data_IF_933247695736
#
_entry.id   IF_933247695736
#
_cell.length_a   1.000
_cell.length_b   1.000
_cell.length_c   1.000
_cell.angle_alpha   90.00
_cell.angle_beta   90.00
_cell.angle_gamma   90.00
#
_symmetry.space_group_name_H-M   'P 1'
#
loop_
_entity.id
_entity.type
_entity.pdbx_description
1 polymer ?
#
# COMPACT_ATOMS: atom_id res chain seq x y z
N UNK A 1 -2.22 -41.10 35.76
CA UNK A 1 -2.67 -41.04 34.29
C UNK A 1 -4.09 -40.52 34.44
N UNK A 2 -4.56 -39.30 33.38
CA UNK A 2 -3.93 -39.66 32.22
C UNK A 2 -3.65 -37.94 31.77
N UNK A 3 -2.96 -37.98 31.02
CA UNK A 3 -2.52 -36.73 30.24
C UNK A 3 -3.56 -36.54 28.79
N UNK A 4 -4.17 -35.17 29.05
CA UNK A 4 -4.86 -34.70 27.80
C UNK A 4 -4.30 -33.81 27.10
N UNK A 5 -3.34 -33.93 25.98
CA UNK A 5 -3.02 -33.51 25.12
C UNK A 5 -4.09 -33.28 24.03
N UNK A 6 -3.86 -31.93 23.84
CA UNK A 6 -4.72 -31.62 22.64
C UNK A 6 -3.88 -30.58 21.48
N UNK A 7 -3.55 -31.55 20.74
CA UNK A 7 -2.58 -30.08 19.68
C UNK A 7 -3.99 -30.00 18.37
N UNK A 8 -4.25 -29.03 18.49
CA UNK A 8 -4.95 -27.99 17.74
C UNK A 8 -4.31 -26.60 16.95
N UNK A 9 -3.13 -26.53 16.81
CA UNK A 9 -2.37 -25.25 16.08
C UNK A 9 -2.99 -25.87 14.74
N UNK A 10 -4.23 -25.03 15.11
CA UNK A 10 -4.74 -24.26 13.40
C UNK A 10 -3.04 -23.77 13.05
N UNK A 11 -3.10 -23.63 11.83
CA UNK A 11 -1.63 -23.04 10.96
C UNK A 11 -2.94 -21.77 10.66
N UNK A 12 -2.74 -21.02 11.63
CA UNK A 12 -2.75 -19.69 11.29
C UNK A 12 -1.77 -18.80 9.96
N UNK A 13 -2.12 -19.41 8.97
CA UNK A 13 -1.18 -18.95 7.53
C UNK A 13 -0.59 -17.71 7.63
N UNK A 14 0.68 -17.79 8.39
CA UNK A 14 1.37 -15.77 7.86
C UNK A 14 1.51 -15.55 7.18
N UNK A 15 0.39 -15.35 6.50
CA UNK A 15 -0.01 -14.64 5.16
C UNK A 15 0.62 -12.96 5.54
N UNK A 16 1.00 -12.29 6.43
CA UNK A 16 1.68 -11.21 6.55
C UNK A 16 2.86 -11.18 6.08
N UNK A 17 3.75 -12.33 6.37
CA UNK A 17 5.18 -12.49 5.84
C UNK A 17 5.38 -12.74 4.58
N UNK A 18 4.21 -13.51 4.32
CA UNK A 18 4.75 -13.85 3.01
C UNK A 18 3.84 -13.22 1.52
N UNK A 19 2.99 -12.64 1.82
CA UNK A 19 2.21 -11.32 0.89
C UNK A 19 3.47 -10.62 0.05
N UNK A 20 3.32 -10.61 -0.97
CA UNK A 20 4.70 -9.79 -1.95
C UNK A 20 4.40 -8.50 -3.07
N UNK A 21 4.49 -7.37 -3.52
CA UNK A 21 4.65 -7.08 -4.54
C UNK A 21 4.06 -8.07 -5.89
N UNK A 22 3.28 -7.73 -6.22
CA UNK A 22 2.97 -8.51 -7.31
C UNK A 22 1.11 -9.27 -7.19
N UNK A 23 1.21 -9.59 -6.24
CA UNK A 23 -0.06 -10.33 -5.55
C UNK A 23 -1.28 -9.62 -5.24
N UNK A 24 -2.08 -10.06 -5.56
CA UNK A 24 -3.49 -9.64 -5.30
C UNK A 24 -4.51 -10.38 -4.49
N UNK A 25 -4.79 -8.78 -3.24
CA UNK A 25 -5.55 -9.33 -2.02
C UNK A 25 -6.84 -9.31 -2.24
N UNK A 26 -7.87 -9.77 -1.65
CA UNK A 26 -8.93 -9.28 -1.41
C UNK A 26 -8.81 -7.84 0.05
N UNK A 27 -9.31 -6.99 0.04
CA UNK A 27 -9.58 -5.89 0.60
C UNK A 27 -10.65 -5.14 0.70
N UNK A 28 -11.14 -5.28 1.75
CA UNK A 28 -12.37 -3.92 2.23
C UNK A 28 -11.59 -2.80 2.61
N UNK A 29 -11.90 -1.79 2.08
CA UNK A 29 -11.60 0.01 2.13
C UNK A 29 -12.29 0.27 3.05
N UNK A 30 -12.31 0.78 4.41
CA UNK A 30 -13.62 1.43 5.34
C UNK A 30 -14.38 2.73 4.59
N UNK A 31 -13.74 2.99 3.52
CA UNK A 31 -13.88 4.74 3.05
C UNK A 31 -15.40 4.23 2.48
N UNK A 32 -16.41 4.73 3.43
CA UNK A 32 -17.72 5.13 2.96
C UNK A 32 -18.63 5.08 4.39
N UNK A 33 -18.36 3.93 5.02
CA UNK A 33 -18.83 3.54 6.71
C UNK A 33 -18.98 4.96 8.13
N UNK A 34 -18.37 5.59 7.53
CA UNK A 34 -18.20 6.45 8.71
C UNK A 34 -19.47 7.62 8.11
N UNK A 35 -19.87 8.12 6.78
CA UNK A 35 -20.77 8.86 6.72
C UNK A 35 -22.19 8.48 6.72
N UNK A 36 -22.30 6.71 6.72
CA UNK A 36 -23.85 6.32 6.66
C UNK A 36 -23.39 5.00 7.36
N UNK A 37 -23.97 4.60 8.37
CA UNK A 37 -24.10 3.56 9.59
C UNK A 37 -25.58 2.54 8.80
N UNK A 38 -26.13 2.76 7.97
CA UNK A 38 -27.04 1.74 6.85
C UNK A 38 -26.84 1.39 6.08
N UNK A 39 -25.49 1.73 5.32
CA UNK A 39 -25.07 0.99 4.24
C UNK A 39 -24.60 -0.26 4.66
N UNK A 40 -24.69 -1.54 4.09
CA UNK A 40 -23.99 -2.58 4.14
C UNK A 40 -22.60 -2.72 3.94
N UNK A 41 -21.80 -3.51 5.01
CA UNK A 41 -20.07 -4.09 4.58
C UNK A 41 -20.13 -3.74 3.00
N UNK A 42 -19.46 -3.38 2.25
CA UNK A 42 -19.16 -3.18 0.99
C UNK A 42 -17.70 -4.14 0.33
N UNK A 43 -18.34 -5.36 0.15
CA UNK A 43 -17.64 -6.37 -0.55
C UNK A 43 -16.21 -6.22 -0.93
N UNK A 44 -15.12 -6.62 0.20
CA UNK A 44 -13.94 -6.94 -0.72
C UNK A 44 -13.61 -6.80 -1.85
N UNK A 45 -12.92 -6.52 -2.20
CA UNK A 45 -12.62 -5.84 -3.84
C UNK A 45 -11.11 -6.58 -4.16
N UNK A 46 -10.60 -6.99 -5.00
CA UNK A 46 -9.51 -7.15 -5.71
C UNK A 46 -8.56 -5.94 -5.68
N UNK A 47 -7.33 -6.10 -4.08
CA UNK A 47 -6.31 -5.15 -4.75
C UNK A 47 -5.14 -5.64 -5.37
N UNK A 48 -4.54 -4.89 -6.02
CA UNK A 48 -2.80 -5.06 -6.47
C UNK A 48 -1.57 -4.58 -5.08
N UNK A 49 -0.74 -5.42 -4.86
CA UNK A 49 0.18 -5.13 -4.14
C UNK A 49 1.33 -4.57 -4.77
N UNK A 50 1.43 -3.35 -5.28
CA UNK A 50 2.44 -2.40 -5.51
C UNK A 50 3.87 -2.47 -5.07
N UNK A 51 3.57 -2.44 -3.76
CA UNK A 51 4.76 -2.28 -3.10
C UNK A 51 4.76 -2.76 -1.58
N UNK A 52 5.64 -3.03 -0.95
CA UNK A 52 5.81 -2.76 0.52
C UNK A 52 7.17 -2.38 1.15
N UNK A 53 6.57 -2.16 2.72
CA UNK A 53 7.68 -1.04 3.36
C UNK A 53 7.68 -1.97 5.20
N UNK A 54 9.05 -1.77 5.72
CA UNK A 54 8.87 -1.47 7.36
C UNK A 54 8.97 -0.55 7.74
N UNK A 55 8.22 0.00 8.80
CA UNK A 55 8.39 1.43 9.08
C UNK A 55 8.42 1.12 10.99
N UNK A 56 8.89 1.27 11.93
CA UNK A 56 8.79 0.96 13.30
C UNK A 56 8.41 -0.65 13.29
N UNK A 57 9.13 -1.49 12.90
CA UNK A 57 8.85 -2.95 13.34
C UNK A 57 7.77 -3.23 12.63
N UNK A 58 6.85 -2.42 11.55
CA UNK A 58 5.24 -2.59 11.16
C UNK A 58 5.83 -2.89 9.95
N UNK A 59 5.07 -4.19 9.28
CA UNK A 59 4.95 -3.99 7.96
C UNK A 59 3.96 -3.39 7.34
N UNK A 60 4.23 -2.47 5.92
CA UNK A 60 2.84 -1.65 5.46
C UNK A 60 3.31 -2.10 4.00
N UNK A 61 1.93 -2.30 3.14
CA UNK A 61 1.66 -2.71 1.80
C UNK A 61 1.24 -1.41 1.00
N UNK A 62 1.75 -1.13 0.07
CA UNK A 62 1.37 0.14 -0.95
C UNK A 62 0.09 -0.67 -2.05
N UNK A 63 -0.95 -0.98 -1.89
CA UNK A 63 -2.33 -1.22 -3.00
C UNK A 63 -2.76 -0.19 -3.71
N UNK A 64 -2.97 -0.68 -5.12
CA UNK A 64 -3.44 0.04 -5.51
C UNK A 64 -4.91 -0.44 -6.38
N UNK A 65 -6.19 -0.01 -6.22
CA UNK A 65 -7.80 -0.94 -6.59
C UNK A 65 -7.65 -1.49 -7.43
N UNK A 66 -8.59 -2.40 -8.33
CA UNK A 66 -8.64 -3.16 -8.93
C UNK A 66 -10.03 -2.46 -9.53
N UNK A 67 -10.18 -2.07 -11.13
CA UNK A 67 -11.35 -1.19 -11.74
C UNK A 67 -11.49 -2.23 -13.28
N UNK A 68 -13.02 -2.63 -13.23
CA UNK A 68 -13.27 -3.04 -14.64
C UNK A 68 -12.74 -2.42 -15.83
N UNK A 69 -12.07 -2.82 -16.92
CA UNK A 69 -11.79 -2.62 -18.08
C UNK A 69 -12.96 -1.80 -18.63
N UNK A 70 -12.85 -0.23 -19.13
CA UNK A 70 -13.79 0.57 -19.81
C UNK A 70 -14.22 1.39 -18.80
N UNK A 71 -13.69 1.29 -17.85
CA UNK A 71 -13.99 2.26 -17.11
C UNK A 71 -13.32 3.68 -17.18
N UNK A 72 -14.01 4.65 -17.09
CA UNK A 72 -13.46 6.21 -17.38
C UNK A 72 -12.46 6.44 -16.89
N UNK A 73 -11.17 5.66 -16.11
CA UNK A 73 -10.70 6.47 -15.09
C UNK A 73 -8.97 6.76 -15.89
N UNK A 74 -8.45 8.31 -15.08
CA UNK A 74 -7.72 9.09 -15.91
C UNK A 74 -6.26 8.68 -16.12
N UNK A 75 -5.70 8.77 -17.19
CA UNK A 75 -4.42 9.00 -17.77
C UNK A 75 -2.84 8.16 -16.92
N UNK A 76 -3.15 8.02 -15.71
CA UNK A 76 -1.78 7.69 -15.37
C UNK A 76 -1.19 6.31 -15.61
N UNK A 77 -0.11 6.10 -14.95
CA UNK A 77 0.48 4.53 -15.02
C UNK A 77 -0.59 3.56 -14.67
N UNK A 78 -0.56 2.87 -15.58
CA UNK A 78 -1.86 1.49 -15.21
C UNK A 78 -1.00 0.45 -15.37
N UNK A 79 -1.75 -0.95 -14.91
CA UNK A 79 -1.41 -2.10 -15.13
C UNK A 79 -2.36 -3.09 -15.44
N UNK A 80 -2.68 -3.55 -16.81
CA UNK A 80 -3.79 -3.88 -17.27
C UNK A 80 -3.80 -5.53 -17.29
N UNK A 81 -4.49 -6.20 -16.59
CA UNK A 81 -4.73 -7.45 -16.78
C UNK A 81 -5.75 -7.67 -17.61
N UNK A 82 -5.66 -8.31 -19.01
CA UNK A 82 -6.54 -8.72 -20.03
C UNK A 82 -6.68 -10.10 -20.21
N UNK A 83 -5.52 -10.60 -20.31
CA UNK A 83 -5.48 -12.59 -21.07
C UNK A 83 -6.12 -13.09 -19.79
N UNK A 84 -6.63 -14.07 -20.77
CA UNK A 84 -7.73 -14.67 -19.91
C UNK A 84 -6.59 -15.85 -19.12
N UNK A 85 -4.81 -16.12 -19.50
CA UNK A 85 -3.88 -17.04 -18.35
C UNK A 85 -3.89 -15.68 -17.67
N UNK A 86 -3.59 -14.59 -17.63
CA UNK A 86 -3.19 -13.95 -16.52
C UNK A 86 -4.00 -13.34 -15.57
N UNK A 87 -5.13 -13.13 -16.04
CA UNK A 87 -6.77 -13.09 -15.14
C UNK A 87 -6.52 -14.35 -14.16
N UNK A 88 -6.65 -15.09 -14.78
CA UNK A 88 -6.72 -16.37 -13.93
C UNK A 88 -5.91 -16.29 -12.90
N UNK A 89 -4.72 -16.14 -13.41
CA UNK A 89 -3.30 -16.15 -12.37
C UNK A 89 -3.63 -15.16 -11.53
N UNK A 90 -3.82 -14.46 -11.80
CA UNK A 90 -3.87 -13.30 -10.44
C UNK A 90 -5.61 -13.77 -9.53
N UNK A 91 -5.89 -14.59 -9.68
CA UNK A 91 -7.54 -14.81 -9.17
C UNK A 91 -8.48 -13.99 -9.19
N UNK A 92 -8.36 -13.43 -10.59
CA UNK A 92 -9.72 -12.54 -11.19
C UNK A 92 -10.64 -13.36 -12.07
N UNK A 93 -11.87 -13.06 -12.08
CA UNK A 93 -12.72 -13.20 -12.64
C UNK A 93 -13.13 -12.81 -13.98
N UNK A 94 -12.58 -11.32 -13.87
CA UNK A 94 -12.46 -10.60 -15.17
C UNK A 94 -11.23 -9.65 -15.15
N UNK A 95 -11.32 -9.33 -16.46
CA UNK A 95 -10.26 -8.26 -16.81
C UNK A 95 -10.25 -7.20 -15.96
N UNK A 96 -9.24 -6.83 -15.48
CA UNK A 96 -9.11 -5.56 -14.47
C UNK A 96 -8.18 -4.84 -14.76
N UNK A 97 -8.44 -3.36 -14.74
CA UNK A 97 -7.25 -2.52 -14.53
C UNK A 97 -7.28 -2.03 -13.22
N UNK A 98 -5.49 -1.99 -12.96
CA UNK A 98 -5.49 -1.55 -11.42
C UNK A 98 -4.17 0.20 -11.85
N UNK A 99 -5.02 1.24 -11.21
CA UNK A 99 -4.54 2.57 -11.58
C UNK A 99 -3.25 3.11 -10.48
N UNK A 100 -2.11 3.11 -10.68
CA UNK A 100 -1.07 3.69 -9.88
C UNK A 100 -1.02 4.66 -9.41
N UNK A 101 -1.81 5.92 -9.36
CA UNK A 101 -2.49 7.17 -8.91
C UNK A 101 -2.79 7.44 -7.78
N UNK A 102 -3.74 6.04 -7.68
CA UNK A 102 -5.13 6.24 -6.17
C UNK A 102 -4.02 5.15 -5.26
N UNK A 103 -3.21 4.97 -4.84
CA UNK A 103 -2.13 4.26 -4.24
C UNK A 103 -2.50 4.70 -3.01
N UNK A 104 -2.92 3.46 -1.46
CA UNK A 104 -3.34 3.44 0.01
C UNK A 104 -2.12 2.70 0.22
N UNK A 105 -1.81 3.02 1.78
CA UNK A 105 -0.62 2.47 2.10
C UNK A 105 -1.95 1.58 3.80
N UNK A 106 -1.84 0.43 3.90
CA UNK A 106 -1.99 -0.24 5.13
C UNK A 106 -0.93 -1.12 5.59
N UNK A 107 -1.44 -1.19 7.06
CA UNK A 107 -0.32 -1.90 7.85
C UNK A 107 -1.42 -3.39 7.36
N UNK A 108 -0.07 -4.27 7.46
CA UNK A 108 -0.18 -5.95 7.14
C UNK A 108 -1.38 -6.45 8.29
N UNK A 109 -1.52 -5.95 9.29
CA UNK A 109 -2.60 -6.15 10.29
C UNK A 109 -4.40 -5.59 10.68
N UNK A 110 -4.33 -5.04 9.52
CA UNK A 110 -5.29 -3.98 9.32
C UNK A 110 -6.65 -5.30 8.84
N UNK A 111 -7.88 -4.53 9.47
CA UNK A 111 -9.46 -5.55 9.53
C UNK A 111 -9.86 -5.81 8.18
N UNK A 112 -9.60 -4.91 7.07
CA UNK A 112 -9.95 -4.89 6.06
C UNK A 112 -9.67 -6.09 5.14
N UNK A 113 -8.43 -6.39 5.50
CA UNK A 113 -8.18 -8.08 5.07
C UNK A 113 -8.66 -8.89 4.76
N UNK A 114 -9.77 -9.63 3.75
CA UNK A 114 -10.55 -10.47 3.50
C UNK A 114 -10.02 -11.80 3.57
N UNK A 115 -9.94 -12.76 4.37
CA UNK A 115 -9.10 -13.77 4.43
C UNK A 115 -9.98 -14.80 3.85
N UNK A 116 -9.40 -15.78 2.83
CA UNK A 116 -10.39 -16.68 2.11
C UNK A 116 -10.19 -18.04 3.01
N UNK A 117 -10.41 -19.31 2.77
CA UNK A 117 -10.63 -20.52 2.97
C UNK A 117 -9.22 -21.00 3.75
N UNK A 118 -8.09 -20.75 3.06
CA UNK A 118 -7.09 -20.90 3.05
C UNK A 118 -6.15 -20.11 4.09
N UNK A 119 -6.82 -19.08 4.79
CA UNK A 119 -6.68 -18.12 5.84
C UNK A 119 -5.56 -16.89 4.94
N UNK A 120 -5.75 -17.15 3.77
CA UNK A 120 -4.68 -15.72 3.21
C UNK A 120 -5.70 -15.03 2.66
N UNK A 121 -5.36 -13.18 2.57
CA UNK A 121 -6.28 -12.48 1.76
C UNK A 121 -5.74 -12.52 0.26
N UNK A 122 -4.81 -13.32 -0.04
CA UNK A 122 -4.16 -13.46 -1.78
C UNK A 122 -5.08 -14.45 -2.08
N UNK A 123 -5.22 -14.02 -3.79
CA UNK A 123 -6.76 -14.17 -4.67
C UNK A 123 -5.26 -14.90 -5.65
N UNK A 124 -4.49 -14.24 -5.60
CA UNK A 124 -3.40 -14.66 -6.93
C UNK A 124 -2.37 -13.86 -6.96
N UNK A 125 -1.48 -13.61 -8.44
CA UNK A 125 -0.58 -12.84 -8.55
C UNK A 125 -0.46 -12.84 -10.15
N UNK A 126 0.02 -11.53 -10.24
CA UNK A 126 0.50 -11.28 -11.35
C UNK A 126 1.78 -12.14 -11.94
N UNK A 127 1.65 -12.68 -13.19
CA UNK A 127 2.60 -13.18 -13.91
C UNK A 127 2.82 -12.29 -15.42
N UNK A 128 4.24 -13.10 -15.66
CA UNK A 128 4.68 -12.27 -16.87
C UNK A 128 4.41 -11.01 -17.21
N UNK A 129 3.85 -10.37 -18.49
CA UNK A 129 4.64 -8.78 -18.80
C UNK A 129 3.94 -7.98 -17.64
N UNK A 130 2.82 -8.53 -17.36
CA UNK A 130 2.16 -7.51 -16.41
C UNK A 130 2.68 -7.43 -14.91
N UNK A 131 3.48 -8.45 -14.12
CA UNK A 131 4.81 -8.70 -13.55
C UNK A 131 5.66 -7.55 -13.89
N UNK A 132 6.65 -7.93 -14.83
CA UNK A 132 7.57 -6.95 -15.56
C UNK A 132 6.93 -5.83 -15.53
N UNK A 133 6.07 -5.06 -15.74
CA UNK A 133 5.24 -3.66 -16.10
C UNK A 133 5.55 -3.02 -15.08
N UNK A 134 4.53 -4.06 -13.85
CA UNK A 134 4.66 -3.49 -12.39
C UNK A 134 5.90 -3.16 -11.71
N UNK A 135 6.80 -4.06 -12.07
CA UNK A 135 8.29 -3.76 -11.55
C UNK A 135 8.76 -2.46 -12.55
N UNK A 136 8.94 -2.14 -13.66
CA UNK A 136 9.01 -0.95 -13.98
C UNK A 136 8.55 0.03 -13.59
N UNK A 137 7.14 -0.09 -13.30
CA UNK A 137 6.71 0.95 -12.73
C UNK A 137 6.86 1.49 -11.30
N UNK A 138 7.10 0.59 -10.88
CA UNK A 138 7.44 0.66 -9.15
C UNK A 138 9.17 1.37 -9.32
N UNK A 139 9.75 0.98 -10.29
CA UNK A 139 10.64 1.98 -10.09
C UNK A 139 10.70 3.27 -10.35
N UNK A 140 10.07 3.10 -10.85
CA UNK A 140 10.06 4.80 -11.63
C UNK A 140 9.18 5.65 -10.46
N UNK A 141 8.47 5.00 -9.73
CA UNK A 141 7.88 5.83 -8.82
C UNK A 141 8.48 6.15 -7.52
N UNK A 142 9.39 5.12 -7.17
CA UNK A 142 10.12 5.19 -6.38
C UNK A 142 11.11 6.46 -6.64
N UNK A 143 12.20 6.26 -7.98
CA UNK A 143 12.81 7.55 -8.70
C UNK A 143 12.00 9.22 -8.08
N UNK A 144 10.59 9.14 -8.48
CA UNK A 144 10.21 10.27 -8.66
C UNK A 144 9.88 10.71 -7.18
N UNK A 145 9.70 9.66 -6.51
CA UNK A 145 9.19 9.93 -4.84
C UNK A 145 10.68 10.80 -4.14
N UNK A 146 11.87 9.83 -4.44
CA UNK A 146 13.57 10.28 -4.51
C UNK A 146 13.18 11.44 -4.69
N UNK A 147 13.05 12.14 -5.90
CA UNK A 147 13.82 13.46 -6.66
C UNK A 147 12.79 14.36 -5.73
N UNK A 148 11.32 13.73 -5.25
CA UNK A 148 10.75 14.78 -4.85
C UNK A 148 11.21 15.19 -3.19
N UNK A 149 11.37 14.21 -2.36
CA UNK A 149 12.02 14.75 -1.50
C UNK A 149 13.31 15.32 -1.33
N UNK A 150 13.90 14.96 -2.22
CA UNK A 150 15.00 16.03 -2.09
C UNK A 150 14.97 17.15 -2.21
N UNK A 151 13.96 17.80 -3.46
CA UNK A 151 13.25 18.74 -3.78
C UNK A 151 13.01 19.66 -2.59
N UNK A 152 11.74 19.24 -1.91
CA UNK A 152 11.60 19.50 -0.72
C UNK A 152 12.35 19.82 0.58
N UNK A 153 13.48 18.81 0.40
CA UNK A 153 14.39 19.04 1.13
C UNK A 153 15.50 20.67 1.27
N UNK A 154 15.79 20.60 -0.06
CA UNK A 154 16.49 22.12 -1.14
C UNK A 154 15.67 23.28 -0.40
N UNK A 155 14.49 23.10 -0.59
CA UNK A 155 13.34 24.17 -0.57
C UNK A 155 13.32 24.73 0.97
N UNK A 156 13.53 23.78 2.14
CA UNK A 156 13.16 23.58 3.56
C UNK A 156 14.81 24.19 4.09
N UNK A 157 16.05 23.72 3.44
CA UNK A 157 17.44 24.23 3.64
C UNK A 157 17.02 25.77 3.06
N UNK A 158 16.61 26.50 1.84
CA UNK A 158 16.61 27.96 1.01
C UNK A 158 16.12 28.58 2.37
N UNK A 159 14.87 28.09 2.82
CA UNK A 159 13.70 29.05 3.65
C UNK A 159 14.61 29.51 4.53
N UNK A 160 15.34 28.43 5.32
CA UNK A 160 16.09 28.15 6.80
C UNK A 160 17.11 29.49 6.77
N UNK A 161 17.91 29.56 5.32
CA UNK A 161 18.87 30.24 4.99
C UNK A 161 18.68 31.43 4.83
N UNK A 162 17.41 32.04 4.27
CA UNK A 162 16.56 32.81 4.01
C UNK A 162 16.04 33.86 5.35
N UNK A 163 15.58 32.84 6.06
CA UNK A 163 14.81 33.11 7.32
C UNK A 163 16.41 33.48 8.52
N UNK A 164 17.34 33.05 8.25
CA UNK A 164 18.43 33.17 9.16
C UNK A 164 19.68 34.99 8.45
N UNK A 165 19.48 35.03 7.04
CA UNK A 165 19.98 36.23 6.41
C UNK A 165 19.32 37.38 6.88
N UNK A 166 17.32 37.36 7.17
CA UNK A 166 16.68 38.46 7.30
C UNK A 166 16.68 39.35 8.70
N UNK A 167 17.13 38.60 9.97
CA UNK A 167 18.34 39.05 11.17
C UNK A 167 16.49 39.65 11.76
N UNK A 168 15.33 39.48 11.39
CA UNK A 168 13.78 39.65 12.12
C UNK A 168 13.36 38.93 12.89
N UNK A 169 13.35 38.46 13.98
CA UNK A 169 12.47 37.99 15.29
C UNK A 169 11.32 37.93 14.62
N UNK A 170 11.06 36.67 14.36
CA UNK A 170 9.76 36.03 13.84
C UNK A 170 9.10 35.49 15.06
N UNK A 171 8.34 36.52 15.91
CA UNK A 171 7.14 36.21 16.39
C UNK A 171 5.87 36.51 15.79
N UNK A 172 5.53 35.21 15.10
CA UNK A 172 4.00 34.66 14.92
C UNK A 172 3.86 33.97 13.58
N UNK A 173 5.24 32.92 13.08
CA UNK A 173 5.59 33.18 11.49
C UNK A 173 5.02 31.29 12.19
N UNK A 174 4.16 30.44 12.06
CA UNK A 174 3.43 29.02 12.28
C UNK A 174 4.15 28.30 11.32
N UNK A 175 5.27 28.16 11.68
CA UNK A 175 5.90 26.88 11.12
C UNK A 175 5.51 25.39 11.17
N UNK A 176 4.85 24.90 10.58
CA UNK A 176 4.47 23.05 10.51
C UNK A 176 5.63 22.74 10.77
N UNK A 177 5.24 21.93 11.78
CA UNK A 177 6.28 21.11 12.45
C UNK A 177 6.52 19.86 11.92
N UNK A 178 8.46 20.13 11.27
CA UNK A 178 8.44 19.03 10.59
C UNK A 178 8.27 17.50 11.14
N UNK A 179 7.19 16.38 10.27
CA UNK A 179 6.85 15.55 10.39
C UNK A 179 8.24 14.37 9.71
N UNK A 180 8.99 14.50 10.54
CA UNK A 180 10.39 13.98 10.74
C UNK A 180 10.03 13.32 12.32
N UNK A 181 9.76 11.82 12.28
CA UNK A 181 9.98 11.36 13.87
C UNK A 181 11.53 10.97 13.68
N UNK A 182 12.59 11.48 14.31
CA UNK A 182 13.66 11.20 14.39
C UNK A 182 13.93 10.17 14.92
N UNK A 183 14.78 9.10 14.44
CA UNK A 183 15.33 7.97 14.01
C UNK A 183 15.63 7.75 15.72
N UNK A 184 15.49 7.10 16.62
CA UNK A 184 16.03 6.63 17.92
C UNK A 184 17.23 6.34 17.46
N UNK A 185 18.39 7.00 18.34
CA UNK A 185 19.52 6.86 18.16
C UNK A 185 20.13 5.43 18.45
N UNK A 186 20.61 4.70 18.02
CA UNK A 186 21.39 3.20 18.54
C UNK A 186 22.74 3.48 19.28
N UNK A 187 22.32 3.92 20.16
CA UNK A 187 23.69 3.58 21.80
C UNK A 187 23.13 4.71 22.76
N UNK A 188 22.53 4.19 23.91
CA UNK A 188 22.91 3.67 24.93
C UNK A 188 21.72 2.74 25.58
#
# INVERSE_FOLDING_TARGET
MTSKNIPSTKHASNWQGSVSCGDIVAFEMPSEHFDNPLQPPKKALPWLVVDEAIYIGTRYLTLARGHDIGTTFNHGPQIRVEHSAAFGAAGLMQPTVYNLRGLVIVSVNHEGFALNKDGTPVLGRLVGDELVQLERLRALIHATNVERAEGRADMLKQQALLAKRSGRQMSGMIIPAPIAIPKPDPQK
#
